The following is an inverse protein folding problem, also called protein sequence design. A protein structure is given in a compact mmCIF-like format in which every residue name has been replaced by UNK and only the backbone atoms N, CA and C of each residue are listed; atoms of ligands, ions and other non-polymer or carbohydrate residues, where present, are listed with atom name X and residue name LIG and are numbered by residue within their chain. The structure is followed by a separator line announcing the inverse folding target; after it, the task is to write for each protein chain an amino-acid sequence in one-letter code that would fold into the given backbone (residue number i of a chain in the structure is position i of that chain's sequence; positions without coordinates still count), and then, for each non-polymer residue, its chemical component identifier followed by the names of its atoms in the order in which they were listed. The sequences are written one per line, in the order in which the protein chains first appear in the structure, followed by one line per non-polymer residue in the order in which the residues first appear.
data_IF_193376377835
#
_entry.id   IF_193376377835
#
_cell.length_a   1.000
_cell.length_b   1.000
_cell.length_c   1.000
_cell.angle_alpha   90.00
_cell.angle_beta   90.00
_cell.angle_gamma   90.00
#
_symmetry.space_group_name_H-M   'P 1'
#
loop_
_entity.id
_entity.type
_entity.pdbx_description
1 polymer ?
#
# COMPACT_ATOMS: atom_id res chain seq x y z
N UNK A 1 13.27 -21.25 10.29
CA UNK A 1 12.46 -20.28 10.49
C UNK A 1 11.73 -19.82 9.61
N UNK A 2 10.67 -19.19 8.98
CA UNK A 2 9.98 -18.57 7.95
C UNK A 2 10.20 -17.25 8.09
N UNK A 3 11.20 -16.71 6.85
CA UNK A 3 11.46 -15.59 6.59
C UNK A 3 10.43 -14.78 5.73
N UNK A 4 9.85 -13.48 6.60
CA UNK A 4 9.23 -12.68 5.63
C UNK A 4 9.71 -11.61 5.77
N UNK A 5 9.87 -11.32 4.52
CA UNK A 5 10.58 -9.35 4.41
C UNK A 5 9.35 -8.21 3.55
N UNK A 6 9.31 -7.22 4.54
CA UNK A 6 8.74 -6.42 4.00
C UNK A 6 9.27 -5.07 2.68
N UNK A 7 8.84 -4.88 2.05
CA UNK A 7 8.94 -4.30 0.45
C UNK A 7 8.63 -3.08 0.76
N UNK A 8 9.77 -1.89 0.70
CA UNK A 8 9.86 -0.80 0.66
C UNK A 8 9.69 -0.36 -0.67
N UNK A 9 8.40 0.62 -0.52
CA UNK A 9 7.88 1.61 -2.06
C UNK A 9 6.79 0.61 -2.98
N UNK A 10 5.66 1.26 -3.30
CA UNK A 10 5.15 1.65 -4.30
C UNK A 10 4.97 3.48 -4.14
N UNK A 11 5.63 4.45 -4.60
CA UNK A 11 4.99 5.53 -5.03
C UNK A 11 4.01 5.51 -6.12
N UNK A 12 3.18 5.52 -5.75
CA UNK A 12 2.33 5.86 -7.14
C UNK A 12 1.74 7.43 -6.55
N UNK A 13 1.92 8.34 -6.95
CA UNK A 13 1.50 9.94 -7.27
C UNK A 13 -0.19 9.37 -7.66
N UNK A 14 -0.72 10.02 -6.56
CA UNK A 14 -2.29 10.38 -7.38
C UNK A 14 -2.01 10.84 -8.84
N UNK A 15 -2.06 9.95 -9.59
CA UNK A 15 -2.85 10.72 -11.26
C UNK A 15 -4.10 11.58 -11.14
N UNK A 16 -3.68 12.49 -10.99
CA UNK A 16 -4.66 13.71 -11.21
C UNK A 16 -4.67 13.26 -12.63
N UNK A 17 -5.62 12.86 -13.37
CA UNK A 17 -5.86 13.03 -14.20
C UNK A 17 -7.02 14.72 -14.63
N UNK A 18 -6.07 15.50 -15.11
CA UNK A 18 -6.70 16.41 -15.31
C UNK A 18 -5.58 17.39 -16.16
N UNK A 19 -4.91 17.12 -17.38
CA UNK A 19 -5.14 18.40 -18.11
C UNK A 19 -5.38 18.72 -19.45
N UNK A 20 -6.37 19.89 -20.17
CA UNK A 20 -4.85 20.77 -20.59
C UNK A 20 -5.18 22.19 -20.04
N UNK A 21 -3.63 22.54 -19.79
CA UNK A 21 -2.95 23.88 -19.66
C UNK A 21 -3.59 23.99 -21.43
N UNK A 22 -4.95 24.70 -21.22
CA UNK A 22 -4.75 26.10 -22.75
C UNK A 22 -4.89 27.22 -22.32
N UNK A 23 -3.17 27.24 -22.54
CA UNK A 23 -2.45 28.47 -23.11
C UNK A 23 -3.63 29.89 -23.31
N UNK A 24 -4.03 30.94 -22.49
CA UNK A 24 -4.44 31.97 -23.11
C UNK A 24 -3.48 33.42 -22.81
N UNK A 25 -3.14 33.81 -23.57
CA UNK A 25 -1.91 34.60 -23.52
C UNK A 25 -2.58 36.37 -23.15
N UNK A 26 -1.76 37.10 -22.37
CA UNK A 26 -1.76 38.35 -21.74
C UNK A 26 -2.76 39.02 -20.61
N UNK A 27 -2.23 39.38 -19.63
CA UNK A 27 -1.89 40.37 -18.08
C UNK A 27 -3.06 40.57 -17.54
N UNK A 28 -2.54 39.95 -16.53
CA UNK A 28 -3.08 40.98 -15.47
C UNK A 28 -2.80 40.66 -14.02
N UNK A 29 -1.78 40.69 -13.55
CA UNK A 29 -1.18 39.79 -12.03
C UNK A 29 -1.36 40.75 -10.68
N UNK A 30 -2.01 40.39 -10.17
CA UNK A 30 -2.52 41.16 -8.61
C UNK A 30 -3.82 39.80 -8.14
N UNK A 31 -3.58 38.83 -7.13
CA UNK A 31 -4.48 38.48 -6.36
C UNK A 31 -3.41 36.93 -5.52
N UNK A 32 -2.20 37.04 -5.10
CA UNK A 32 -1.65 36.08 -4.52
C UNK A 32 -2.01 35.78 -3.05
N UNK A 33 -3.32 34.70 -3.01
CA UNK A 33 -3.12 33.41 -2.13
C UNK A 33 -2.49 32.39 -2.73
N UNK A 34 -1.42 32.11 -2.85
CA UNK A 34 -1.42 30.83 -3.22
C UNK A 34 -1.65 29.97 -2.34
N UNK A 35 -2.77 29.56 -2.13
CA UNK A 35 -2.75 27.72 -1.50
C UNK A 35 -2.38 27.27 -2.61
N UNK A 36 -0.80 26.85 -2.55
CA UNK A 36 0.65 26.17 -3.06
C UNK A 36 -0.06 24.92 -1.93
N UNK A 37 -1.01 24.25 -2.07
CA UNK A 37 -1.60 23.01 -1.78
C UNK A 37 -0.47 22.23 -2.17
N UNK A 38 0.57 21.57 -1.30
CA UNK A 38 1.72 20.69 -1.90
C UNK A 38 0.96 19.57 -1.75
N UNK A 39 1.03 19.07 -3.30
CA UNK A 39 0.49 17.56 -3.59
C UNK A 39 1.96 16.76 -3.62
N UNK A 40 1.77 16.58 -1.31
CA UNK A 40 2.31 16.29 -1.46
C UNK A 40 2.21 14.09 -1.32
N UNK A 41 3.07 13.98 -2.12
CA UNK A 41 3.10 12.07 -2.33
C UNK A 41 2.63 11.37 -0.82
N UNK A 42 2.02 10.52 -1.12
CA UNK A 42 1.40 9.58 0.28
C UNK A 42 2.62 8.73 0.49
N UNK A 43 3.25 8.86 1.66
CA UNK A 43 4.63 7.75 2.12
C UNK A 43 4.03 6.79 2.59
N UNK A 44 4.31 5.65 2.00
CA UNK A 44 4.14 4.20 3.06
C UNK A 44 5.41 4.00 3.20
N UNK A 45 5.03 3.53 5.01
CA UNK A 45 6.17 2.60 6.07
C UNK A 45 6.10 1.75 6.26
N UNK A 46 6.61 0.29 5.98
CA UNK A 46 5.78 -1.02 6.68
C UNK A 46 7.19 -1.02 7.64
N UNK A 47 6.66 -1.86 8.57
CA UNK A 47 7.49 -2.65 9.99
C UNK A 47 6.81 -3.54 10.31
N UNK A 48 7.80 -4.56 10.43
CA UNK A 48 9.41 -4.48 10.53
C UNK A 48 9.71 -4.48 9.08
N UNK A 49 11.24 -4.65 8.92
CA UNK A 49 12.00 -4.28 7.26
C UNK A 49 11.61 -5.92 7.29
N UNK A 50 11.99 -6.72 7.83
CA UNK A 50 11.91 -8.64 7.79
C UNK A 50 11.94 -9.03 9.43
N UNK A 51 10.94 -10.02 9.21
CA UNK A 51 10.43 -11.36 10.17
C UNK A 51 10.76 -12.53 10.24
N UNK A 52 11.03 -12.66 11.04
CA UNK A 52 11.25 -14.34 11.42
C UNK A 52 10.53 -15.27 12.29
N UNK A 53 9.95 -15.67 11.85
CA UNK A 53 8.77 -17.33 12.79
C UNK A 53 8.53 -18.39 12.29
N UNK A 54 7.97 -19.41 13.36
CA UNK A 54 8.32 -20.98 13.49
C UNK A 54 7.06 -20.85 12.96
N UNK A 55 6.83 -21.90 12.40
CA UNK A 55 5.22 -22.60 11.50
C UNK A 55 3.91 -22.17 12.35
N UNK A 56 3.16 -21.92 12.25
CA UNK A 56 2.05 -21.38 12.88
C UNK A 56 1.77 -20.50 14.05
N UNK A 57 3.43 -19.87 14.42
CA UNK A 57 3.04 -18.41 14.70
C UNK A 57 1.90 -17.41 14.03
N UNK A 58 1.49 -16.90 15.02
CA UNK A 58 1.06 -15.12 13.89
C UNK A 58 1.80 -14.16 13.75
N UNK A 59 1.62 -13.80 12.97
CA UNK A 59 2.41 -12.67 12.50
C UNK A 59 1.86 -11.43 12.16
N UNK A 60 2.59 -10.16 12.66
CA UNK A 60 1.84 -8.72 12.63
C UNK A 60 2.60 -8.15 11.57
N UNK A 61 2.71 -7.66 10.95
CA UNK A 61 2.71 -6.65 9.71
C UNK A 61 2.27 -5.01 9.84
N UNK A 62 2.87 -4.03 10.00
CA UNK A 62 2.67 -2.78 9.86
C UNK A 62 2.77 -2.31 8.95
N UNK A 63 1.68 -1.10 8.67
CA UNK A 63 1.75 -0.24 7.62
C UNK A 63 1.36 1.56 7.51
N UNK A 64 2.37 1.97 7.76
CA UNK A 64 1.83 3.74 7.96
C UNK A 64 1.65 4.44 6.82
N UNK A 65 0.50 5.06 6.90
CA UNK A 65 0.47 6.20 5.49
C UNK A 65 0.93 8.08 6.08
N UNK A 66 2.18 8.17 5.55
CA UNK A 66 1.82 9.92 5.98
C UNK A 66 0.65 10.55 5.88
N UNK A 67 -0.04 10.38 5.18
CA UNK A 67 -1.82 10.89 5.10
C UNK A 67 -2.86 10.21 5.29
N UNK A 68 -3.96 10.51 5.94
CA UNK A 68 -4.98 9.75 5.69
C UNK A 68 -5.42 9.30 4.30
N UNK A 69 -5.97 8.11 4.33
CA UNK A 69 -5.93 7.19 3.13
C UNK A 69 -7.72 6.42 3.51
N UNK A 70 -8.21 6.81 4.54
CA UNK A 70 -9.58 6.09 4.68
C UNK A 70 -9.08 4.48 4.99
N UNK A 71 -10.02 3.89 4.02
CA UNK A 71 -9.98 2.46 4.13
C UNK A 71 -9.17 2.09 3.07
N UNK A 72 -8.56 3.27 1.52
CA UNK A 72 -8.02 2.80 0.24
C UNK A 72 -6.77 2.32 0.75
N UNK A 73 -6.65 1.22 1.39
CA UNK A 73 -5.38 0.18 1.74
C UNK A 73 -5.32 -0.98 0.77
N UNK A 74 -4.76 -1.71 0.07
CA UNK A 74 -4.47 -2.77 -0.23
C UNK A 74 -2.92 -3.79 0.11
N UNK A 75 -3.06 -4.93 0.26
CA UNK A 75 -2.32 -5.79 0.64
C UNK A 75 -1.92 -6.91 -0.03
N UNK A 76 -0.37 -6.86 -0.38
CA UNK A 76 0.12 -7.42 -1.80
C UNK A 76 1.25 -9.09 -1.42
N UNK A 77 1.37 -9.97 -1.57
CA UNK A 77 2.29 -10.64 -1.85
C UNK A 77 3.04 -11.29 -2.95
N UNK A 78 4.49 -11.05 -3.17
CA UNK A 78 5.13 -11.56 -3.60
C UNK A 78 6.09 -12.32 -3.73
N UNK A 79 6.02 -13.63 -4.12
CA UNK A 79 7.12 -14.88 -3.95
C UNK A 79 8.36 -14.92 -4.61
N UNK A 80 9.44 -15.45 -4.64
CA UNK A 80 10.40 -15.02 -5.67
C UNK A 80 9.99 -16.14 -6.97
N UNK A 81 10.33 -14.97 -7.96
CA UNK A 81 10.31 -15.09 -9.29
C UNK A 81 8.37 -15.64 -9.80
N UNK A 82 7.57 -15.54 -8.97
CA UNK A 82 6.06 -14.77 -9.14
C UNK A 82 5.53 -13.53 -9.55
N UNK A 83 4.46 -13.47 -9.89
CA UNK A 83 4.04 -12.11 -10.14
C UNK A 83 3.59 -11.60 -8.44
N UNK A 84 2.90 -10.21 -8.69
CA UNK A 84 2.10 -9.84 -7.35
C UNK A 84 0.93 -10.15 -7.16
N UNK A 85 0.36 -11.06 -5.99
CA UNK A 85 -0.64 -11.19 -6.07
C UNK A 85 -1.21 -10.66 -4.89
N UNK A 86 -2.99 -10.17 -4.92
CA UNK A 86 -3.27 -9.21 -4.19
C UNK A 86 -3.81 -10.26 -3.12
N UNK A 87 -3.88 -9.64 -1.96
CA UNK A 87 -4.52 -10.36 -0.86
C UNK A 87 -5.55 -10.20 -0.10
N UNK A 88 -5.51 -8.64 -0.02
CA UNK A 88 -6.18 -7.88 0.50
C UNK A 88 -6.75 -6.20 0.39
N UNK A 89 -7.84 -6.09 -0.41
CA UNK A 89 -8.14 -4.87 -0.49
C UNK A 89 -9.16 -3.84 0.35
N UNK A 90 -9.20 -2.98 -0.06
CA UNK A 90 -10.26 -2.25 1.03
C UNK A 90 -10.00 -2.13 2.35
N UNK A 91 -8.75 -2.23 2.99
CA UNK A 91 -8.40 -2.52 4.66
C UNK A 91 -8.89 -3.99 4.63
N UNK A 92 -9.84 -4.75 4.62
CA UNK A 92 -10.05 -5.69 5.22
C UNK A 92 -10.81 -6.97 4.20
N UNK A 93 -11.11 -6.64 2.72
CA UNK A 93 -11.49 -7.44 1.88
C UNK A 93 -10.89 -8.54 1.75
N UNK A 94 -10.59 -9.86 1.80
CA UNK A 94 -10.24 -10.71 1.41
C UNK A 94 -10.17 -10.92 -0.25
N UNK A 95 -9.15 -11.32 -0.97
CA UNK A 95 -9.15 -11.56 -2.22
C UNK A 95 -9.72 -13.07 -2.44
N UNK A 96 -10.69 -13.46 -3.78
CA UNK A 96 -11.16 -14.73 -3.40
C UNK A 96 -9.45 -15.52 -3.43
N UNK A 97 -10.02 -17.16 -3.02
CA UNK A 97 -8.84 -17.98 -3.07
C UNK A 97 -7.48 -17.66 -1.93
N UNK A 98 -7.90 -16.40 -1.13
CA UNK A 98 -6.91 -16.23 -0.58
C UNK A 98 -7.54 -17.03 1.21
N UNK A 99 -6.47 -17.94 1.67
CA UNK A 99 -6.61 -18.14 2.81
C UNK A 99 -7.37 -17.07 3.98
N UNK A 100 -8.43 -17.88 4.83
CA UNK A 100 -9.10 -17.02 5.91
C UNK A 100 -8.04 -16.49 6.82
N UNK A 101 -6.75 -17.75 7.40
CA UNK A 101 -5.86 -16.89 8.03
C UNK A 101 -4.91 -15.25 7.68
N UNK A 102 -5.22 -14.85 6.81
CA UNK A 102 -4.95 -13.70 6.44
C UNK A 102 -6.43 -12.95 6.96
N UNK A 103 -5.84 -11.84 8.01
CA UNK A 103 -6.74 -10.40 8.18
C UNK A 103 -5.62 -8.96 7.73
N UNK A 104 -6.70 -8.01 7.67
CA UNK A 104 -6.49 -6.52 7.69
C UNK A 104 -7.21 -6.15 8.37
N UNK A 105 -6.37 -4.85 9.27
CA UNK A 105 -7.30 -3.84 10.05
C UNK A 105 -6.76 -2.35 9.74
N UNK A 106 -7.33 -1.55 10.11
CA UNK A 106 -6.89 -0.23 9.96
C UNK A 106 -7.84 1.32 9.38
N UNK A 107 -7.06 2.48 9.59
CA UNK A 107 -7.86 3.84 9.01
C UNK A 107 -7.43 4.82 9.08
N UNK A 108 -7.23 5.53 8.09
CA UNK A 108 -6.72 6.96 8.23
C UNK A 108 -5.05 6.92 7.73
N UNK A 109 -4.24 6.23 8.78
CA UNK A 109 -3.12 6.64 8.71
C UNK A 109 -2.38 5.35 8.96
N UNK A 110 -3.01 4.45 9.93
CA UNK A 110 -2.19 2.96 10.29
C UNK A 110 -3.21 1.48 10.47
N UNK A 111 -2.00 1.11 9.92
CA UNK A 111 -2.79 -0.14 9.14
C UNK A 111 -2.16 -1.35 9.34
N UNK A 112 -2.74 -2.80 9.67
CA UNK A 112 -1.94 -4.00 9.54
C UNK A 112 -2.49 -4.98 9.35
N UNK A 113 -1.82 -6.32 8.47
CA UNK A 113 -2.17 -7.56 7.84
C UNK A 113 -1.51 -8.25 9.16
N UNK A 114 -2.28 -9.31 9.53
CA UNK A 114 -2.16 -10.49 10.08
C UNK A 114 -1.99 -11.60 9.49
N UNK A 115 -1.18 -12.64 9.65
CA UNK A 115 -1.13 -14.27 9.81
C UNK A 115 -1.53 -14.50 10.86
N UNK A 116 -2.72 -15.41 10.77
CA UNK A 116 -3.07 -16.20 12.56
C UNK A 116 -2.13 -17.58 12.82
N UNK A 117 -1.97 -18.13 11.59
CA UNK A 117 -1.22 -19.13 11.51
C UNK A 117 0.18 -19.76 10.04
N UNK A 118 1.30 -19.33 10.32
CA UNK A 118 2.19 -18.99 9.48
C UNK A 118 2.64 -20.32 8.73
N UNK A 119 2.34 -20.22 7.33
CA UNK A 119 2.47 -21.52 6.66
C UNK A 119 3.98 -21.41 5.65
N UNK A 120 4.56 -22.36 5.20
CA UNK A 120 5.71 -22.44 4.37
C UNK A 120 5.74 -21.97 3.18
N UNK A 121 4.23 -21.87 2.75
CA UNK A 121 3.78 -20.98 1.37
C UNK A 121 3.99 -19.28 1.52
N UNK A 122 4.01 -19.23 2.99
CA UNK A 122 3.81 -17.63 3.22
C UNK A 122 5.04 -16.98 3.36
N UNK A 123 5.99 -17.74 3.14
CA UNK A 123 7.82 -16.81 3.10
C UNK A 123 7.63 -16.44 1.57
N UNK A 124 7.66 -14.88 1.64
CA UNK A 124 7.34 -14.13 0.63
C UNK A 124 7.60 -12.71 1.01
N UNK A 125 7.57 -11.51 -0.38
CA UNK A 125 8.03 -10.16 0.01
C UNK A 125 6.26 -9.83 0.09
N UNK A 126 6.24 -8.59 1.49
CA UNK A 126 5.17 -8.24 1.20
C UNK A 126 4.68 -6.77 1.37
N UNK A 127 4.16 -6.34 0.65
CA UNK A 127 3.78 -4.67 0.38
C UNK A 127 1.87 -4.31 0.92
N UNK A 128 2.12 -3.27 1.25
CA UNK A 128 1.28 -2.13 1.44
C UNK A 128 0.95 -1.11 0.39
N UNK A 129 -0.05 -1.01 -0.17
CA UNK A 129 -0.37 0.32 -1.46
C UNK A 129 -1.61 0.93 -0.64
N UNK A 130 -1.20 2.09 -1.44
CA UNK A 130 -2.86 2.87 -1.06
C UNK A 130 -3.38 3.13 -2.65
N UNK A 131 -4.34 3.19 -2.61
CA UNK A 131 -5.35 3.28 -3.95
C UNK A 131 -5.93 2.43 -4.37
N UNK A 132 -6.48 2.43 -5.55
CA UNK A 132 -7.82 1.54 -5.69
C UNK A 132 -6.57 0.94 -7.34
N UNK A 133 -5.20 1.19 -7.86
CA UNK A 133 -4.61 0.89 -8.68
C UNK A 133 -4.15 -0.25 -8.57
N UNK A 134 -4.89 -1.37 -9.44
CA UNK A 134 -4.09 -2.69 -9.60
C UNK A 134 -2.70 -2.55 -10.23
N UNK A 135 -1.49 -2.78 -9.80
CA UNK A 135 -0.03 -2.72 -10.53
C UNK A 135 0.06 -3.20 -11.73
N UNK A 136 -0.47 -2.95 -13.11
CA UNK A 136 -0.33 -3.50 -14.29
C UNK A 136 1.23 -4.24 -14.15
N UNK A 137 1.61 -5.29 -14.97
CA UNK A 137 2.36 -5.92 -15.34
C UNK A 137 3.26 -5.31 -16.50
N UNK A 138 4.37 -4.75 -16.15
CA UNK A 138 5.70 -4.07 -17.40
C UNK A 138 5.88 -5.55 -18.13
#
# INVERSE_FOLDING_TARGET
PLQLDMGFRLLLPRLEQREPVLFWPTRLFYYSLLISGSCGDIVMTQTPGSLSKSQGETVTIRCQASQGIDNELSWYQQKPGEALKLLIYETNHLQSGVPLRFSGRGRGTDYSLTISSLEPEDVATYFCQQGYTVPLPQ
#
